data_IF_304873098255
#
_entry.id   IF_304873098255
#
_cell.length_a   1.000
_cell.length_b   1.000
_cell.length_c   1.000
_cell.angle_alpha   90.00
_cell.angle_beta   90.00
_cell.angle_gamma   90.00
#
_symmetry.space_group_name_H-M   'P 1'
#
loop_
_entity.id
_entity.type
_entity.pdbx_description
1 polymer ?
#
# COMPACT_ATOMS: atom_id res chain seq x y z
N UNK A 1 -54.69 -43.57 -3.01
CA UNK A 1 -53.83 -42.53 -3.47
C UNK A 1 -52.56 -42.34 -2.62
N UNK A 2 -51.75 -43.03 -3.00
CA UNK A 2 -50.80 -43.10 -2.56
C UNK A 2 -49.64 -41.80 -2.81
N UNK A 3 -49.13 -40.95 -2.18
CA UNK A 3 -48.68 -39.44 -2.49
C UNK A 3 -46.90 -40.49 -2.04
N UNK A 4 -46.21 -40.29 -3.26
CA UNK A 4 -44.49 -40.33 -2.98
C UNK A 4 -44.21 -39.28 -2.59
N UNK A 5 -43.87 -39.09 -1.73
CA UNK A 5 -42.32 -37.74 -1.18
C UNK A 5 -41.26 -37.98 -2.00
N UNK A 6 -41.04 -37.12 -2.75
CA UNK A 6 -39.68 -37.01 -3.66
C UNK A 6 -38.69 -36.49 -2.46
N UNK A 7 -37.93 -37.42 -2.36
CA UNK A 7 -36.39 -37.36 -1.58
C UNK A 7 -35.82 -35.65 -2.39
N UNK A 8 -35.78 -34.64 -1.53
CA UNK A 8 -34.65 -33.63 -1.95
C UNK A 8 -33.28 -33.96 -2.07
N UNK A 9 -32.59 -33.58 -3.41
CA UNK A 9 -31.36 -33.90 -3.05
C UNK A 9 -30.86 -33.14 -1.94
N UNK A 10 -30.04 -34.02 -1.23
CA UNK A 10 -28.83 -33.50 -0.24
C UNK A 10 -28.08 -32.03 -1.33
N UNK A 11 -28.27 -30.98 -0.28
CA UNK A 11 -26.76 -30.31 -0.64
C UNK A 11 -25.59 -30.43 -0.66
N UNK A 12 -24.77 -30.74 -1.91
CA UNK A 12 -23.64 -31.01 -1.14
C UNK A 12 -22.92 -29.46 -0.42
N UNK A 13 -22.55 -30.16 1.02
CA UNK A 13 -22.00 -28.84 1.47
C UNK A 13 -20.70 -28.87 0.72
N UNK A 14 -20.54 -27.67 -0.15
CA UNK A 14 -19.28 -26.79 -1.03
C UNK A 14 -18.34 -27.20 0.47
N UNK A 15 -17.06 -27.94 1.03
CA UNK A 15 -16.30 -27.30 1.77
C UNK A 15 -15.93 -25.64 1.22
N UNK A 16 -16.47 -24.70 2.09
CA UNK A 16 -16.01 -23.70 1.90
C UNK A 16 -14.57 -23.49 1.95
N UNK A 17 -13.74 -23.28 1.06
CA UNK A 17 -12.19 -23.03 1.32
C UNK A 17 -11.76 -21.82 2.03
N UNK A 18 -11.69 -21.90 3.46
CA UNK A 18 -11.29 -20.96 4.59
C UNK A 18 -10.16 -20.63 3.90
N UNK A 19 -10.02 -19.48 3.61
CA UNK A 19 -8.41 -18.48 3.30
C UNK A 19 -8.20 -18.47 4.66
N UNK A 20 -7.41 -19.28 5.04
CA UNK A 20 -6.37 -18.98 6.58
C UNK A 20 -5.32 -18.44 6.20
N UNK A 21 -5.17 -17.09 6.28
CA UNK A 21 -4.69 -16.13 6.68
C UNK A 21 -3.65 -16.20 7.51
N UNK A 22 -3.49 -17.07 8.79
CA UNK A 22 -2.69 -17.18 9.66
C UNK A 22 -1.77 -18.39 9.29
N UNK A 23 -1.93 -19.06 7.67
CA UNK A 23 -1.17 -19.45 7.12
C UNK A 23 0.27 -18.79 6.61
N UNK A 24 1.63 -18.87 6.89
CA UNK A 24 2.17 -17.89 6.02
C UNK A 24 2.59 -17.54 5.09
N UNK A 25 2.13 -18.98 3.86
CA UNK A 25 2.46 -19.32 2.75
C UNK A 25 1.18 -18.31 2.08
N UNK A 26 -0.18 -18.71 2.63
CA UNK A 26 -1.25 -18.53 2.28
C UNK A 26 -1.30 -16.85 2.25
N UNK A 27 -0.91 -16.31 3.40
CA UNK A 27 -1.05 -14.64 3.61
C UNK A 27 -0.17 -13.80 2.81
N UNK A 28 1.12 -14.34 2.11
CA UNK A 28 2.31 -14.41 1.48
C UNK A 28 1.66 -14.21 0.32
N UNK A 29 0.58 -14.92 -0.21
CA UNK A 29 0.50 -15.25 -1.44
C UNK A 29 -1.01 -14.28 -2.04
N UNK A 30 -1.88 -14.32 -1.09
CA UNK A 30 -2.67 -13.87 -0.57
C UNK A 30 -2.52 -12.13 -0.76
N UNK A 31 -1.24 -11.94 0.08
CA UNK A 31 -1.19 -9.94 0.06
C UNK A 31 -0.54 -9.97 -1.72
N UNK A 32 0.16 -10.54 -2.24
CA UNK A 32 0.87 -10.65 -3.19
C UNK A 32 -0.34 -10.70 -4.40
N UNK A 33 -1.50 -11.28 -4.31
CA UNK A 33 -2.54 -10.86 -5.34
C UNK A 33 -3.26 -10.05 -5.06
N UNK A 34 -3.08 -8.88 -4.13
CA UNK A 34 -3.63 -8.14 -4.24
C UNK A 34 -2.77 -6.79 -4.60
N UNK A 35 -1.43 -7.03 -4.69
CA UNK A 35 -0.10 -5.96 -5.01
C UNK A 35 -0.31 -6.39 -6.61
N UNK A 36 -0.77 -7.32 -6.84
CA UNK A 36 -0.48 -7.57 -8.81
C UNK A 36 -0.84 -8.61 -9.12
N UNK A 37 -1.05 -9.23 -10.36
CA UNK A 37 -1.53 -10.63 -11.36
C UNK A 37 -0.20 -11.31 -11.19
N UNK A 38 -0.68 -12.74 -9.92
CA UNK A 38 0.47 -13.33 -9.97
C UNK A 38 0.63 -14.38 -11.14
N UNK A 39 -0.36 -14.58 -12.61
CA UNK A 39 -0.23 -15.22 -13.69
C UNK A 39 1.20 -14.33 -14.94
N UNK A 40 1.41 -13.37 -13.93
CA UNK A 40 2.64 -12.46 -14.74
C UNK A 40 1.95 -11.57 -15.74
N UNK A 41 0.88 -11.41 -15.93
CA UNK A 41 0.12 -10.45 -16.84
C UNK A 41 0.12 -8.36 -16.11
N UNK A 42 0.23 -7.93 -17.13
CA UNK A 42 0.66 -6.11 -16.47
C UNK A 42 -1.12 -6.03 -15.50
N UNK A 43 -0.66 -5.65 -14.12
CA UNK A 43 -1.26 -4.78 -13.64
C UNK A 43 -1.79 -3.20 -13.69
N UNK A 44 -2.63 -2.62 -13.25
CA UNK A 44 -2.77 -1.33 -12.59
C UNK A 44 -3.50 -1.09 -11.10
N UNK A 45 -2.87 -0.19 -11.24
CA UNK A 45 -3.55 -0.29 -9.25
C UNK A 45 -3.65 1.75 -8.86
N UNK A 46 -4.41 2.06 -8.25
CA UNK A 46 -4.61 3.42 -7.47
C UNK A 46 -4.99 3.45 -6.07
N UNK A 47 -3.64 4.30 -5.80
CA UNK A 47 -3.73 4.35 -4.26
C UNK A 47 -4.01 5.78 -3.33
N UNK A 48 -5.44 6.60 -3.24
CA UNK A 48 -5.85 7.34 -2.87
C UNK A 48 -4.80 7.26 -1.21
N UNK A 49 -4.41 9.14 -0.70
CA UNK A 49 -3.76 8.68 0.32
C UNK A 49 -3.70 10.25 1.11
N UNK A 50 -2.98 10.58 2.06
CA UNK A 50 -3.09 11.69 2.34
C UNK A 50 -1.60 11.81 3.20
N UNK A 51 -1.04 12.71 3.11
CA UNK A 51 0.86 13.57 3.64
C UNK A 51 0.28 14.06 4.72
N UNK A 52 1.02 13.77 5.57
CA UNK A 52 0.58 14.66 7.16
C UNK A 52 2.17 15.14 7.57
N UNK A 53 2.83 16.31 8.26
CA UNK A 53 3.86 16.54 9.44
C UNK A 53 3.31 17.16 10.66
N UNK A 54 4.28 15.96 11.24
CA UNK A 54 4.26 16.58 12.65
C UNK A 54 5.73 17.09 13.29
N UNK A 55 5.57 17.56 13.80
CA UNK A 55 6.48 18.58 14.46
C UNK A 55 6.40 17.96 15.91
N UNK A 56 7.35 18.17 16.70
CA UNK A 56 7.47 17.21 18.00
C UNK A 56 6.76 18.42 18.77
N UNK A 57 5.37 18.27 20.05
CA UNK A 57 5.21 19.13 20.83
C UNK A 57 4.15 20.11 20.02
N UNK A 58 4.08 20.08 18.56
CA UNK A 58 2.91 20.65 17.96
C UNK A 58 2.00 19.81 17.26
N UNK A 59 0.34 20.37 16.80
CA UNK A 59 -0.31 19.05 16.02
C UNK A 59 -0.25 18.93 14.68
N UNK A 60 -0.48 17.43 14.75
CA UNK A 60 -0.31 17.29 12.75
C UNK A 60 -1.02 18.17 12.35
N UNK A 61 -0.18 18.38 10.72
CA UNK A 61 -0.38 19.05 9.58
C UNK A 61 -0.90 18.44 8.70
N UNK A 62 -2.21 17.82 8.09
CA UNK A 62 -3.03 17.81 6.56
C UNK A 62 -2.27 18.67 5.89
N UNK A 63 -0.87 17.94 5.07
CA UNK A 63 0.01 18.85 4.08
C UNK A 63 -0.80 18.95 2.41
N UNK A 64 -1.58 17.49 2.36
CA UNK A 64 -1.51 16.72 1.01
C UNK A 64 -2.75 15.93 1.25
N UNK A 65 -3.77 15.96 0.35
CA UNK A 65 -4.47 14.71 -0.43
C UNK A 65 -3.54 14.40 -1.18
N UNK A 66 -3.09 12.58 -1.32
CA UNK A 66 -2.34 12.32 -2.91
C UNK A 66 -2.94 11.19 -3.55
N UNK A 67 -3.21 11.37 -4.71
CA UNK A 67 -3.76 10.18 -5.64
C UNK A 67 -2.66 9.75 -6.21
N UNK A 68 -2.04 8.16 -6.46
CA UNK A 68 -1.06 7.58 -6.43
C UNK A 68 -1.79 6.40 -7.69
N UNK A 69 -0.83 6.07 -8.88
CA UNK A 69 -1.16 5.21 -9.69
C UNK A 69 0.48 4.27 -9.82
N UNK A 70 -0.02 2.91 -10.26
CA UNK A 70 1.00 2.69 -10.40
C UNK A 70 0.68 1.01 -11.19
N UNK A 71 1.52 1.06 -12.18
CA UNK A 71 1.25 0.21 -13.25
C UNK A 71 2.75 -1.17 -13.13
N UNK A 72 2.64 -2.34 -13.67
CA UNK A 72 3.83 -3.28 -13.40
C UNK A 72 3.14 -5.03 -13.72
N UNK A 73 4.32 -5.58 -12.99
CA UNK A 73 4.55 -7.06 -13.63
C UNK A 73 4.75 -7.76 -12.18
N UNK A 74 4.24 -8.60 -11.72
CA UNK A 74 4.37 -9.41 -10.72
C UNK A 74 5.35 -10.85 -11.67
N UNK A 75 6.40 -11.22 -11.65
CA UNK A 75 6.68 -12.27 -12.07
C UNK A 75 7.59 -13.68 -10.44
N UNK A 76 7.13 -14.62 -11.21
CA UNK A 76 7.67 -15.21 -9.89
C UNK A 76 9.15 -15.88 -9.86
N UNK A 77 9.47 -15.55 -9.09
CA UNK A 77 11.04 -16.47 -8.96
C UNK A 77 11.15 -17.41 -7.45
N UNK A 78 12.20 -17.86 -7.25
CA UNK A 78 12.58 -18.88 -6.66
C UNK A 78 12.19 -18.19 -4.77
N UNK A 79 12.43 -16.96 -4.74
CA UNK A 79 12.41 -16.78 -3.74
C UNK A 79 11.12 -16.15 -3.11
N UNK A 80 9.71 -15.71 -4.06
CA UNK A 80 9.06 -15.51 -3.90
C UNK A 80 8.04 -14.71 -5.34
N UNK A 81 7.98 -13.65 -5.61
CA UNK A 81 7.53 -12.56 -6.59
C UNK A 81 8.69 -11.32 -6.95
N UNK A 82 8.93 -11.13 -7.63
CA UNK A 82 9.68 -9.80 -8.68
C UNK A 82 8.70 -8.92 -8.59
N UNK A 83 8.75 -7.72 -8.21
CA UNK A 83 8.00 -6.64 -8.59
C UNK A 83 8.93 -5.86 -9.86
N UNK A 84 7.99 -5.41 -10.90
CA UNK A 84 8.62 -4.53 -12.10
C UNK A 84 7.39 -3.31 -12.21
N UNK A 85 7.15 -2.02 -11.56
CA UNK A 85 6.55 -1.28 -11.64
C UNK A 85 7.09 0.22 -12.38
N UNK A 86 6.14 1.09 -12.56
CA UNK A 86 6.23 2.43 -12.38
C UNK A 86 4.88 3.24 -11.75
N UNK A 87 5.19 3.68 -11.10
CA UNK A 87 4.58 5.00 -9.78
C UNK A 87 4.53 6.23 -10.74
N UNK A 88 3.28 6.75 -10.10
CA UNK A 88 2.92 8.54 -10.63
C UNK A 88 2.26 8.68 -8.97
N UNK A 89 2.85 10.02 -8.79
CA UNK A 89 2.02 10.45 -7.72
C UNK A 89 1.72 11.75 -7.48
N UNK A 90 0.20 12.10 -7.69
CA UNK A 90 0.01 13.15 -7.48
C UNK A 90 -0.25 14.22 -6.13
N UNK A 91 0.01 15.36 -6.17
CA UNK A 91 -0.28 16.11 -4.58
C UNK A 91 -1.59 16.70 -4.57
N UNK A 92 -2.66 16.88 -4.12
CA UNK A 92 -3.48 17.84 -4.07
C UNK A 92 -3.94 18.68 -3.28
N UNK A 93 -4.79 19.44 -3.04
CA UNK A 93 -4.81 20.30 -2.17
C UNK A 93 -5.96 19.12 -1.17
N UNK A 94 -5.75 19.79 0.12
CA UNK A 94 -5.99 19.04 1.38
C UNK A 94 -7.36 19.04 1.76
N UNK A 95 -7.88 20.79 1.39
CA UNK A 95 -9.48 20.96 1.32
C UNK A 95 -10.62 20.60 0.16
N UNK A 96 -9.93 21.29 -1.24
CA UNK A 96 -10.66 21.13 -2.34
C UNK A 96 -10.14 19.72 -3.10
N UNK A 97 -8.88 19.12 -3.37
CA UNK A 97 -8.90 17.86 -4.16
C UNK A 97 -8.40 18.22 -5.55
N UNK A 98 -7.91 19.86 -5.56
CA UNK A 98 -7.59 19.72 -6.74
C UNK A 98 -5.83 19.72 -6.81
N UNK A 99 -5.48 19.61 -8.15
CA UNK A 99 -3.80 18.95 -8.25
C UNK A 99 -2.98 20.83 -8.22
N UNK A 100 -1.75 20.39 -7.14
CA UNK A 100 -1.58 21.65 -6.72
C UNK A 100 -0.15 22.21 -7.89
N UNK A 101 -0.01 23.14 -8.30
CA UNK A 101 0.96 23.47 -9.13
C UNK A 101 1.75 23.94 -7.73
N UNK A 102 1.34 24.98 -6.61
CA UNK A 102 2.07 26.00 -5.70
C UNK A 102 1.18 25.41 -4.63
N UNK A 103 2.39 25.25 -3.55
CA UNK A 103 1.78 25.45 -1.66
C UNK A 103 2.32 26.11 -0.83
N UNK A 104 1.74 26.60 -0.43
CA UNK A 104 1.97 27.56 0.94
C UNK A 104 1.98 26.76 2.09
N UNK A 105 3.66 26.51 2.28
CA UNK A 105 3.90 26.05 3.33
C UNK A 105 3.88 26.74 4.27
N UNK A 106 3.26 26.52 5.77
CA UNK A 106 2.74 26.68 7.06
C UNK A 106 3.98 27.12 7.51
N UNK A 107 4.82 25.98 7.52
CA UNK A 107 6.35 25.47 8.17
C UNK A 107 7.50 26.69 7.80
N UNK A 108 7.07 27.41 6.99
CA UNK A 108 8.16 28.71 6.36
C UNK A 108 7.42 29.77 6.36
N UNK A 109 6.05 29.60 7.56
CA UNK A 109 5.34 31.15 7.17
C UNK A 109 4.51 31.51 5.88
N UNK A 110 4.30 30.38 5.75
CA UNK A 110 3.16 30.72 4.65
C UNK A 110 4.14 31.23 2.88
N UNK A 111 5.22 30.55 2.70
CA UNK A 111 5.96 30.85 1.44
C UNK A 111 5.49 29.78 0.76
N UNK A 112 5.43 30.59 -0.67
CA UNK A 112 5.06 29.52 -1.61
C UNK A 112 5.98 28.80 -2.12
N UNK A 113 5.57 27.55 -2.42
CA UNK A 113 7.10 26.66 -2.91
C UNK A 113 6.23 26.16 -3.96
N UNK A 114 6.77 25.57 -5.27
CA UNK A 114 6.62 24.87 -6.04
C UNK A 114 6.52 23.63 -5.79
N UNK A 115 5.29 22.43 -6.85
CA UNK A 115 4.99 21.17 -6.46
C UNK A 115 5.12 20.74 -7.38
N UNK A 116 6.36 19.21 -7.31
CA UNK A 116 7.17 18.77 -8.34
C UNK A 116 5.87 16.93 -8.06
N UNK A 117 5.52 16.81 -9.02
CA UNK A 117 4.51 15.65 -9.12
C UNK A 117 5.67 14.10 -9.18
N UNK A 118 5.42 13.11 -8.49
CA UNK A 118 6.47 12.15 -8.64
C UNK A 118 5.82 11.96 -10.13
N UNK A 119 6.54 11.37 -11.04
CA UNK A 119 6.33 10.65 -12.60
C UNK A 119 7.85 9.79 -12.58
N UNK A 120 6.68 8.54 -13.23
CA UNK A 120 7.58 7.45 -13.73
C UNK A 120 8.63 6.64 -12.58
N UNK A 121 8.34 6.71 -11.29
CA UNK A 121 9.21 6.39 -10.26
C UNK A 121 9.08 4.59 -10.31
N UNK A 122 10.44 4.19 -10.61
CA UNK A 122 10.41 2.70 -10.73
C UNK A 122 10.24 2.12 -9.03
N UNK A 123 9.37 1.20 -8.71
CA UNK A 123 9.36 0.02 -7.71
C UNK A 123 9.93 -0.98 -8.17
N UNK A 124 11.03 -1.44 -8.00
CA UNK A 124 11.46 -3.08 -8.30
C UNK A 124 12.55 -3.75 -6.99
N UNK A 125 11.57 -4.89 -6.87
CA UNK A 125 12.46 -5.81 -6.18
C UNK A 125 11.62 -7.01 -6.20
N UNK A 126 12.08 -7.52 -4.82
CA UNK A 126 11.32 -9.06 -4.90
C UNK A 126 11.04 -8.96 -3.44
N UNK A 127 9.79 -9.52 -3.53
CA UNK A 127 9.29 -10.12 -1.83
C UNK A 127 9.18 -11.63 -2.36
N UNK A 128 9.71 -11.73 -0.55
CA UNK A 128 9.84 -13.33 -0.24
C UNK A 128 9.11 -13.05 1.33
N UNK A 129 8.86 -14.45 1.59
CA UNK A 129 8.39 -15.21 3.19
C UNK A 129 9.57 -15.10 4.12
N UNK A 130 9.98 -14.05 4.83
CA UNK A 130 11.13 -13.94 5.55
C UNK A 130 12.31 -13.18 4.90
N UNK A 131 12.09 -12.66 3.99
CA UNK A 131 12.80 -11.57 3.38
C UNK A 131 13.02 -10.41 3.25
N UNK A 132 14.03 -9.50 2.75
CA UNK A 132 13.99 -8.30 2.27
C UNK A 132 12.99 -8.03 0.56
N UNK A 133 11.97 -6.73 1.38
CA UNK A 133 11.19 -6.31 -0.13
C UNK A 133 11.89 -5.18 -0.60
N UNK A 134 11.90 -4.65 -1.90
CA UNK A 134 12.33 -3.58 -2.27
C UNK A 134 12.66 -2.09 -1.86
N UNK A 135 11.77 -2.40 -0.02
CA UNK A 135 11.70 -1.02 0.33
C UNK A 135 12.18 -0.95 1.89
N UNK A 136 13.26 -2.53 2.00
CA UNK A 136 13.49 -3.45 3.39
C UNK A 136 12.53 -4.35 3.52
N UNK A 137 12.65 -5.05 4.51
CA UNK A 137 12.08 -6.08 5.36
C UNK A 137 10.37 -6.03 5.93
N UNK A 138 10.23 -6.64 4.36
CA UNK A 138 8.95 -6.87 4.22
C UNK A 138 8.53 -8.42 4.35
N UNK A 139 8.79 -9.02 5.34
CA UNK A 139 8.85 -10.23 6.13
C UNK A 139 7.19 -10.71 6.05
N UNK A 140 6.89 -11.66 5.71
CA UNK A 140 5.84 -12.37 5.12
C UNK A 140 5.88 -12.80 7.05
N UNK A 141 4.33 -13.82 7.49
CA UNK A 141 3.53 -13.21 7.41
C UNK A 141 3.09 -11.54 7.40
N UNK A 142 1.99 -11.23 6.51
CA UNK A 142 1.94 -9.75 6.55
C UNK A 142 0.60 -9.37 7.80
N UNK A 143 0.96 -8.23 8.23
CA UNK A 143 -0.42 -7.77 9.50
C UNK A 143 -1.69 -7.46 8.86
N UNK A 144 -2.62 -8.36 9.23
CA UNK A 144 -4.11 -8.46 8.53
C UNK A 144 -5.35 -7.84 9.09
N UNK A 145 -6.20 -7.19 8.92
CA UNK A 145 -7.38 -6.62 9.39
C UNK A 145 -8.44 -7.19 8.76
N UNK A 146 -9.11 -8.02 8.95
CA UNK A 146 -10.60 -8.65 8.04
C UNK A 146 -12.05 -8.31 8.78
N UNK A 147 -12.90 -7.92 7.88
CA UNK A 147 -14.08 -7.77 7.90
C UNK A 147 -14.86 -8.57 7.44
N UNK A 148 -15.75 -9.49 7.57
CA UNK A 148 -16.49 -10.55 6.79
C UNK A 148 -15.71 -10.49 5.33
N UNK A 149 -16.43 -10.56 4.23
CA UNK A 149 -15.31 -11.01 2.99
C UNK A 149 -14.18 -10.04 2.88
N UNK A 150 -13.96 -8.78 3.56
CA UNK A 150 -12.94 -7.65 3.00
C UNK A 150 -11.83 -8.33 4.26
N UNK A 151 -10.82 -8.02 3.24
CA UNK A 151 -9.42 -8.17 4.49
C UNK A 151 -8.77 -6.89 3.38
N UNK A 152 -7.98 -6.28 5.03
CA UNK A 152 -6.26 -5.09 4.36
C UNK A 152 -5.95 -5.83 5.23
N UNK A 153 -4.64 -5.68 4.55
CA UNK A 153 -2.87 -5.73 4.76
C UNK A 153 -2.25 -4.90 4.73
N UNK A 154 -1.54 -4.69 6.06
CA UNK A 154 -1.24 -3.27 6.30
C UNK A 154 0.63 -3.63 6.25
N UNK A 155 1.07 -2.89 5.22
CA UNK A 155 2.27 -2.40 5.33
C UNK A 155 2.64 -1.50 5.45
N UNK A 156 3.96 -1.13 6.54
CA UNK A 156 4.09 0.26 7.75
C UNK A 156 5.40 0.10 7.40
N UNK A 157 6.45 1.36 6.97
CA UNK A 157 7.51 1.85 6.75
C UNK A 157 7.82 2.73 7.48
N UNK A 158 8.70 2.78 8.45
CA UNK A 158 9.26 3.80 9.55
C UNK A 158 10.71 3.73 9.00
N UNK A 159 11.50 5.05 8.39
CA UNK A 159 12.53 5.33 7.60
C UNK A 159 13.34 6.41 8.34
N UNK A 160 13.80 6.18 9.03
CA UNK A 160 15.52 7.36 9.55
C UNK A 160 16.72 7.55 8.95
N UNK A 161 16.33 8.92 8.00
CA UNK A 161 17.44 9.19 7.77
C UNK A 161 18.18 10.75 7.63
N UNK A 162 19.40 10.40 7.32
CA UNK A 162 19.91 11.92 7.58
C UNK A 162 19.02 13.02 6.49
N UNK A 163 18.72 14.19 7.40
CA UNK A 163 17.98 15.06 6.33
C UNK A 163 19.08 15.77 4.96
N UNK A 164 18.14 15.73 4.23
CA UNK A 164 19.20 16.12 2.78
C UNK A 164 19.42 17.85 2.92
N UNK A 165 19.01 18.38 4.13
CA UNK A 165 19.11 19.59 3.80
C UNK A 165 19.14 19.88 5.91
N UNK A 166 20.66 20.13 6.42
CA UNK A 166 20.39 20.00 7.89
C UNK A 166 20.43 21.26 8.45
N UNK A 167 20.08 21.59 9.60
CA UNK A 167 19.37 22.89 9.99
C UNK A 167 20.48 24.10 9.87
N UNK A 168 22.13 23.02 10.46
CA UNK A 168 23.18 24.42 10.74
C UNK A 168 23.70 24.97 9.25
N UNK A 169 22.89 24.41 7.75
CA UNK A 169 23.09 25.02 6.75
C UNK A 169 22.16 25.75 5.89
N UNK A 170 20.97 24.92 6.72
CA UNK A 170 19.23 25.48 6.61
C UNK A 170 18.55 25.93 7.08
N UNK A 171 18.93 26.93 8.16
CA UNK A 171 18.25 26.86 9.61
C UNK A 171 16.89 27.55 9.44
N UNK A 172 16.47 28.09 8.00
CA UNK A 172 15.01 28.43 7.47
C UNK A 172 14.41 27.27 7.25
N UNK A 173 14.78 26.59 6.08
CA UNK A 173 14.32 25.65 5.92
C UNK A 173 14.11 24.06 6.64
N UNK A 174 15.36 23.70 7.32
CA UNK A 174 15.15 22.44 8.27
C UNK A 174 14.88 22.62 9.50
N UNK A 175 14.16 21.42 10.09
CA UNK A 175 13.96 21.35 11.30
C UNK A 175 14.66 20.65 11.78
N UNK A 176 15.75 19.63 10.96
CA UNK A 176 16.78 18.86 12.55
C UNK A 176 17.33 18.36 11.65
N UNK A 177 18.51 17.93 11.89
CA UNK A 177 19.32 16.95 11.40
C UNK A 177 18.56 15.67 10.78
N UNK A 178 17.88 14.94 11.17
CA UNK A 178 16.96 13.62 11.03
C UNK A 178 15.90 13.56 10.42
N UNK A 179 15.75 13.64 9.05
CA UNK A 179 14.34 13.11 9.15
C UNK A 179 13.57 12.08 9.27
N UNK A 180 12.55 11.94 9.64
CA UNK A 180 11.48 10.33 10.23
C UNK A 180 10.60 10.50 9.26
N UNK A 181 10.50 9.67 8.22
CA UNK A 181 9.66 9.49 7.51
C UNK A 181 9.00 7.66 7.27
N UNK A 182 7.20 8.04 7.78
CA UNK A 182 6.76 6.95 7.82
C UNK A 182 5.41 7.04 6.95
N UNK A 183 5.41 5.65 6.19
CA UNK A 183 4.27 5.54 5.10
C UNK A 183 3.41 4.03 6.12
N UNK A 184 1.99 4.21 5.84
CA UNK A 184 1.05 3.76 6.62
C UNK A 184 0.51 2.94 5.07
N UNK A 185 0.78 1.99 5.02
CA UNK A 185 -0.23 1.26 3.70
C UNK A 185 -0.88 0.41 3.78
N UNK A 186 -2.29 0.20 3.09
CA UNK A 186 -3.20 -0.60 3.10
C UNK A 186 -3.97 -1.48 1.77
N UNK A 187 -3.59 -2.51 1.61
CA UNK A 187 -3.58 -3.30 0.38
C UNK A 187 -4.77 -4.01 0.94
N UNK A 188 -6.12 -3.57 0.39
CA UNK A 188 -7.45 -4.33 0.76
C UNK A 188 -8.12 -4.61 -0.52
N UNK A 189 -8.68 -6.18 -0.49
CA UNK A 189 -9.25 -6.88 -1.66
C UNK A 189 -10.61 -7.91 -1.04
N UNK A 190 -10.86 -8.51 -1.37
CA UNK A 190 -12.13 -9.23 -0.62
C UNK A 190 -11.68 -10.76 -1.02
N UNK A 191 -11.95 -11.27 0.09
CA UNK A 191 -11.65 -12.99 0.18
C UNK A 191 -11.60 -13.70 -0.89
N UNK A 192 -13.04 -13.62 -1.51
CA UNK A 192 -13.57 -14.23 -2.61
C UNK A 192 -12.92 -14.31 -4.03
N UNK A 193 -12.08 -13.00 -3.98
CA UNK A 193 -11.38 -12.77 -4.70
C UNK A 193 -9.91 -13.00 -5.09
N UNK A 194 -9.28 -13.36 -3.36
CA UNK A 194 -8.49 -14.10 -3.64
C UNK A 194 -8.21 -15.16 -3.64
N UNK A 195 -9.57 -16.26 -3.01
CA UNK A 195 -10.17 -17.62 -3.52
C UNK A 195 -9.85 -17.63 -4.47
N UNK A 196 -10.49 -17.08 -5.81
CA UNK A 196 -10.26 -17.25 -7.29
C UNK A 196 -8.93 -17.97 -7.62
N UNK A 197 -9.09 -19.05 -8.51
CA UNK A 197 -7.55 -19.63 -8.69
C UNK A 197 -6.90 -18.84 -9.66
N UNK A 198 -7.79 -18.06 -10.72
CA UNK A 198 -7.59 -16.97 -11.84
C UNK A 198 -6.71 -15.49 -11.97
#
# INVERSE_FOLDING_TARGET
MTMRMSSMPAMATSHDDVLDLDDPEVNFKSCMKLRGDLSGADFFSGFPGEAWSMVPNEKPVKCFKTLGFSSGKLEKVPEGYRIYSREVLLFLDPVTGEILEDWSNPFLGGRKIEIFHTANDPINGVFSIGGDGPLGPLAGPYPYISFGDEVVFQWNFFIHHKAPMSRAEYPLHSYGDIDQHAELWGLMGRKSEILDPD
#
